data_IF_107134028736
#
_entry.id   IF_107134028736
#
_cell.length_a   1.000
_cell.length_b   1.000
_cell.length_c   1.000
_cell.angle_alpha   90.00
_cell.angle_beta   90.00
_cell.angle_gamma   90.00
#
_symmetry.space_group_name_H-M   'P 1'
#
loop_
_entity.id
_entity.type
_entity.pdbx_description
1 polymer ?
#
# COMPACT_ATOMS: atom_id res chain seq x y z
N UNK A 1 -5.47 19.23 10.83
CA UNK A 1 -3.93 19.18 10.02
C UNK A 1 -2.97 19.24 10.78
N UNK A 2 -1.92 18.69 10.46
CA UNK A 2 -1.11 18.58 11.31
C UNK A 2 0.05 19.01 10.94
N UNK A 3 1.61 19.22 11.30
CA UNK A 3 2.61 19.61 10.53
C UNK A 3 3.76 19.19 11.81
N UNK A 4 4.66 18.15 11.42
CA UNK A 4 5.59 17.68 12.25
C UNK A 4 7.07 17.63 11.22
N UNK A 5 8.51 18.75 11.44
CA UNK A 5 9.23 18.97 10.96
C UNK A 5 9.90 18.35 11.75
N UNK A 6 11.08 17.18 11.22
CA UNK A 6 12.27 16.66 11.64
C UNK A 6 13.87 17.32 10.69
N UNK A 7 14.57 17.76 11.85
CA UNK A 7 16.00 18.16 11.40
C UNK A 7 16.66 17.13 12.03
N UNK A 8 17.73 16.22 11.04
CA UNK A 8 18.95 15.53 12.42
C UNK A 8 17.79 14.41 12.95
N UNK A 9 16.28 14.21 13.11
CA UNK A 9 15.90 13.48 13.61
C UNK A 9 14.82 13.87 14.94
N UNK A 10 15.68 14.75 15.22
CA UNK A 10 14.94 15.63 16.61
C UNK A 10 13.55 16.39 15.98
N UNK A 11 12.37 16.12 16.60
CA UNK A 11 11.41 17.16 16.32
C UNK A 11 11.87 18.56 16.11
N UNK A 12 11.93 19.58 15.63
CA UNK A 12 12.43 20.88 15.75
C UNK A 12 11.32 22.12 15.58
N UNK A 13 10.01 21.33 15.01
CA UNK A 13 8.91 22.26 14.99
C UNK A 13 7.26 21.13 14.71
N UNK A 14 6.22 21.38 16.04
CA UNK A 14 4.96 20.66 15.65
C UNK A 14 3.64 21.54 15.71
N UNK A 15 2.73 21.33 15.02
CA UNK A 15 1.73 21.78 15.28
C UNK A 15 0.43 21.54 14.56
N UNK A 16 -0.68 21.25 15.52
CA UNK A 16 -1.69 20.17 15.18
C UNK A 16 -3.35 21.02 15.60
N UNK A 17 -3.14 22.48 14.90
CA UNK A 17 -4.77 22.48 14.87
C UNK A 17 -5.67 21.86 14.71
N UNK A 18 -6.76 22.42 15.59
CA UNK A 18 -8.06 20.92 16.12
C UNK A 18 -7.50 19.75 16.24
N UNK A 19 -6.36 19.10 16.54
CA UNK A 19 -6.45 17.82 16.94
C UNK A 19 -5.99 17.18 17.89
N UNK A 20 -6.58 16.12 19.07
CA UNK A 20 -6.47 16.26 20.07
C UNK A 20 -5.46 15.03 19.73
N UNK A 21 -4.66 14.47 21.19
CA UNK A 21 -3.72 13.84 21.08
C UNK A 21 -4.03 12.25 20.76
N UNK A 22 -5.18 11.55 21.31
CA UNK A 22 -5.42 11.02 20.68
C UNK A 22 -6.22 10.09 19.14
N UNK A 23 -6.32 11.49 18.70
CA UNK A 23 -6.87 11.73 16.95
C UNK A 23 -5.34 11.12 16.00
N UNK A 24 -5.88 10.25 15.40
CA UNK A 24 -5.28 9.58 14.68
C UNK A 24 -5.69 10.12 12.93
N UNK A 25 -5.33 10.90 12.28
CA UNK A 25 -5.22 11.67 11.13
C UNK A 25 -5.03 10.17 9.91
N UNK A 26 -6.13 10.36 8.98
CA UNK A 26 -6.10 9.18 7.87
C UNK A 26 -5.13 9.96 6.67
N UNK A 27 -4.22 9.07 6.06
CA UNK A 27 -2.70 9.21 5.17
C UNK A 27 -3.08 9.11 3.75
N UNK A 28 -4.72 8.72 3.27
CA UNK A 28 -5.21 8.19 2.15
C UNK A 28 -4.24 7.70 1.52
N UNK A 29 -3.53 7.99 0.24
CA UNK A 29 -2.54 7.28 -0.34
C UNK A 29 -0.63 7.63 0.12
N UNK A 30 -0.81 8.07 1.11
CA UNK A 30 0.05 7.96 1.56
C UNK A 30 0.45 6.69 2.39
N UNK A 31 -0.41 5.53 2.35
CA UNK A 31 -0.53 4.12 3.13
C UNK A 31 0.30 3.42 1.76
N UNK A 32 0.40 3.59 0.49
CA UNK A 32 0.87 3.15 -0.92
C UNK A 32 2.41 2.74 -0.22
N UNK A 33 3.26 3.94 -0.05
CA UNK A 33 4.57 3.44 0.73
C UNK A 33 4.79 2.29 1.73
N UNK A 34 4.27 2.22 2.33
CA UNK A 34 4.15 1.32 3.29
C UNK A 34 4.28 -0.06 2.94
N UNK A 35 3.30 -0.46 1.98
CA UNK A 35 2.81 -1.16 0.73
C UNK A 35 3.90 -1.49 0.37
N UNK A 36 4.83 -0.60 -0.71
CA UNK A 36 5.96 -0.97 -1.66
C UNK A 36 7.09 -1.00 -0.60
N UNK A 37 7.39 -0.60 0.75
CA UNK A 37 8.51 -0.79 1.44
C UNK A 37 8.77 -2.34 1.72
N UNK A 38 7.69 -2.90 2.17
CA UNK A 38 6.90 -4.45 2.30
C UNK A 38 7.41 -5.36 1.38
N UNK A 39 7.42 -5.13 0.07
CA UNK A 39 7.84 -5.46 -1.10
C UNK A 39 9.18 -5.49 -1.33
N UNK A 40 9.21 -4.12 -1.04
CA UNK A 40 11.35 -4.16 -1.31
C UNK A 40 11.90 -4.95 -0.20
N UNK A 41 11.50 -5.20 1.33
CA UNK A 41 11.91 -5.70 2.32
C UNK A 41 11.76 -7.10 2.22
N UNK A 42 10.78 -7.59 1.07
CA UNK A 42 10.39 -8.77 0.83
C UNK A 42 11.37 -9.56 -0.55
N UNK A 43 11.94 -8.79 -1.35
CA UNK A 43 12.72 -8.50 -2.57
C UNK A 43 14.32 -8.77 -2.20
N UNK A 44 14.77 -8.13 -0.73
CA UNK A 44 16.25 -8.30 -0.21
C UNK A 44 16.19 -9.12 0.40
N UNK A 45 15.04 -9.88 1.35
CA UNK A 45 15.00 -11.23 1.90
C UNK A 45 15.02 -12.13 0.56
N UNK A 46 14.89 -11.62 -0.48
CA UNK A 46 14.93 -12.86 -1.67
C UNK A 46 13.55 -14.14 -1.45
N UNK A 47 12.52 -13.33 -1.01
CA UNK A 47 11.45 -13.87 -0.73
C UNK A 47 10.30 -13.37 -1.51
N UNK A 48 10.84 -12.47 -2.80
CA UNK A 48 10.12 -11.93 -3.77
C UNK A 48 10.91 -11.64 -5.10
N UNK A 49 10.46 -11.65 -6.12
CA UNK A 49 11.85 -10.99 -6.86
C UNK A 49 10.58 -10.35 -8.10
N UNK A 50 11.08 -9.01 -7.96
CA UNK A 50 10.07 -7.95 -8.37
C UNK A 50 10.19 -8.32 -9.85
N UNK A 51 10.29 -8.92 -10.74
CA UNK A 51 10.56 -8.91 -12.27
C UNK A 51 9.86 -10.00 -12.80
N UNK A 52 8.98 -11.10 -11.56
CA UNK A 52 8.41 -11.61 -12.03
C UNK A 52 6.82 -11.37 -12.12
N UNK A 53 5.98 -12.40 -12.96
CA UNK A 53 4.20 -11.93 -12.77
C UNK A 53 4.10 -11.98 -11.74
N UNK A 54 3.17 -11.37 -11.01
CA UNK A 54 2.56 -11.77 -9.80
C UNK A 54 1.64 -12.87 -9.42
N UNK A 55 1.38 -13.64 -10.56
CA UNK A 55 0.96 -14.56 -10.41
C UNK A 55 1.80 -16.24 -10.50
N UNK A 56 3.25 -15.62 -10.19
CA UNK A 56 4.16 -16.54 -9.43
C UNK A 56 4.19 -16.97 -8.04
N UNK A 57 3.20 -16.01 -7.25
CA UNK A 57 2.89 -16.03 -6.25
C UNK A 57 1.68 -16.51 -5.68
N UNK A 58 0.67 -15.30 -6.40
CA UNK A 58 -0.61 -15.68 -6.01
C UNK A 58 -1.48 -16.09 -6.84
N UNK A 59 -1.20 -17.71 -6.85
CA UNK A 59 -1.90 -18.72 -7.75
C UNK A 59 -3.27 -18.57 -8.19
N UNK A 60 -4.10 -17.53 -7.25
CA UNK A 60 -5.70 -17.45 -7.56
C UNK A 60 -5.93 -16.18 -8.53
N UNK A 61 -4.35 -15.83 -9.05
CA UNK A 61 -3.87 -14.50 -10.13
C UNK A 61 -4.08 -15.34 -11.41
N UNK A 62 -3.37 -16.60 -11.40
CA UNK A 62 -2.94 -17.15 -12.23
C UNK A 62 -3.67 -17.02 -14.22
N UNK A 63 -5.46 -17.03 -14.01
CA UNK A 63 -5.85 -16.70 -15.08
C UNK A 63 -6.41 -15.30 -15.05
N UNK A 64 -6.53 -14.28 -13.98
CA UNK A 64 -6.48 -13.48 -13.72
C UNK A 64 -5.96 -11.90 -15.12
N UNK A 65 -6.82 -11.12 -15.30
CA UNK A 65 -5.55 -10.16 -16.38
C UNK A 65 -4.69 -9.61 -15.39
N UNK A 66 -4.99 -9.71 -14.39
CA UNK A 66 -3.34 -9.11 -13.29
C UNK A 66 -2.44 -10.23 -13.37
N UNK A 67 -2.50 -11.37 -13.41
CA UNK A 67 -1.64 -12.58 -13.23
C UNK A 67 -0.42 -12.51 -14.17
N UNK A 68 -0.57 -11.83 -15.20
CA UNK A 68 0.66 -11.63 -16.15
C UNK A 68 1.36 -10.55 -16.10
N UNK A 69 1.20 -9.37 -14.83
CA UNK A 69 1.68 -7.94 -14.77
C UNK A 69 2.90 -8.24 -13.99
N UNK A 70 3.92 -8.23 -13.94
CA UNK A 70 5.42 -7.60 -12.89
C UNK A 70 4.78 -7.11 -11.86
N UNK A 71 5.38 -7.58 -10.53
CA UNK A 71 5.65 -6.99 -9.46
C UNK A 71 5.64 -5.67 -9.35
N UNK A 72 6.92 -5.21 -10.04
CA UNK A 72 7.78 -4.26 -10.80
C UNK A 72 6.92 -2.85 -11.44
N UNK A 73 5.89 -3.67 -12.58
CA UNK A 73 5.37 -3.23 -13.29
C UNK A 73 4.23 -1.97 -12.04
N UNK A 74 3.65 -3.08 -11.40
CA UNK A 74 2.17 -2.63 -10.73
C UNK A 74 2.73 -1.64 -9.82
N UNK A 75 4.52 -2.13 -9.06
CA UNK A 75 4.97 -0.85 -8.13
C UNK A 75 5.17 0.26 -8.53
N UNK A 76 5.46 0.58 -10.07
CA UNK A 76 5.43 1.57 -10.93
C UNK A 76 3.87 2.15 -11.32
N UNK A 77 2.86 1.72 -10.94
CA UNK A 77 1.51 2.29 -11.23
C UNK A 77 1.91 2.07 -12.83
N UNK A 78 2.18 0.96 -13.47
CA UNK A 78 2.32 0.63 -15.26
C UNK A 78 1.31 -0.44 -15.03
N UNK A 79 0.75 -1.46 -14.98
CA UNK A 79 -0.01 -2.34 -15.18
C UNK A 79 -0.88 -1.95 -16.76
N UNK A 80 -0.58 -1.07 -17.29
CA UNK A 80 -1.41 -0.59 -18.45
C UNK A 80 -2.98 -1.04 -18.76
N UNK A 81 -3.39 -1.41 -17.81
CA UNK A 81 -5.08 -0.78 -18.05
C UNK A 81 -5.87 -0.06 -17.61
N UNK A 82 -7.28 0.76 -17.84
CA UNK A 82 -7.96 1.31 -17.94
C UNK A 82 -8.19 0.94 -16.65
N UNK A 83 -7.98 1.59 -15.71
CA UNK A 83 -8.23 1.34 -13.56
C UNK A 83 -7.97 2.41 -13.30
N UNK A 84 -7.97 3.94 -13.67
CA UNK A 84 -7.41 5.14 -12.81
C UNK A 84 -8.46 4.71 -11.70
N UNK A 85 -7.88 5.57 -10.40
CA UNK A 85 -9.07 5.54 -9.36
C UNK A 85 -9.83 6.65 -9.69
N UNK A 86 -11.39 6.50 -9.65
CA UNK A 86 -12.42 7.25 -9.82
C UNK A 86 -13.28 7.02 -9.25
N UNK A 87 -13.87 8.35 -8.37
CA UNK A 87 -14.76 8.07 -7.47
C UNK A 87 -15.84 8.65 -7.35
N UNK A 88 -16.50 8.65 -8.99
CA UNK A 88 -17.92 9.30 -9.36
C UNK A 88 -18.41 8.44 -9.97
N UNK A 89 -17.77 8.10 -10.85
CA UNK A 89 -18.29 7.12 -12.47
C UNK A 89 -18.33 5.62 -11.72
N UNK A 90 -19.49 5.00 -10.92
CA UNK A 90 -19.94 3.58 -10.37
C UNK A 90 -20.02 2.56 -11.30
N UNK A 91 -19.72 2.61 -12.49
CA UNK A 91 -19.14 1.83 -13.49
C UNK A 91 -17.64 1.35 -13.80
N UNK A 92 -16.66 2.74 -13.59
CA UNK A 92 -15.26 2.65 -14.26
C UNK A 92 -14.56 1.12 -12.88
N UNK A 93 -13.79 0.27 -13.75
CA UNK A 93 -12.90 -0.79 -13.04
C UNK A 93 -12.22 -0.03 -10.93
N UNK A 94 -12.02 1.05 -11.17
CA UNK A 94 -11.70 1.19 -9.65
C UNK A 94 -13.03 1.26 -8.62
N UNK A 95 -13.96 2.32 -8.88
CA UNK A 95 -15.13 2.05 -8.51
C UNK A 95 -15.63 0.61 -8.06
N UNK A 96 -15.56 0.16 -8.89
CA UNK A 96 -16.28 -1.34 -8.49
C UNK A 96 -15.59 -2.32 -7.81
N UNK A 97 -14.07 -1.68 -7.69
CA UNK A 97 -13.23 -2.35 -6.74
C UNK A 97 -13.19 -1.44 -5.41
N UNK A 98 -13.49 -0.46 -5.24
CA UNK A 98 -13.98 0.56 -4.24
C UNK A 98 -15.28 -0.40 -3.43
N UNK A 99 -16.13 -0.23 -4.13
CA UNK A 99 -17.75 -0.65 -3.69
C UNK A 99 -16.94 -2.30 -3.25
N UNK A 100 -16.48 -3.22 -3.69
CA UNK A 100 -15.96 -4.69 -3.36
C UNK A 100 -14.95 -4.47 -1.98
N UNK A 101 -14.46 -3.64 -1.70
CA UNK A 101 -13.11 -3.38 -0.57
C UNK A 101 -14.10 -2.49 0.88
N UNK A 102 -14.85 -1.73 -0.18
CA UNK A 102 -16.44 -0.80 0.78
C UNK A 102 -15.81 0.74 1.04
N UNK A 103 -15.01 1.19 0.21
CA UNK A 103 -14.95 2.41 0.73
C UNK A 103 -15.45 3.27 -0.49
N UNK A 104 -16.39 2.81 -1.25
CA UNK A 104 -17.61 2.94 -2.63
C UNK A 104 -18.99 2.77 -1.45
N UNK A 105 -19.83 3.49 -2.19
CA UNK A 105 -21.09 2.79 -2.25
C UNK A 105 -21.12 1.47 -2.51
N UNK A 106 -22.09 0.98 -1.48
CA UNK A 106 -22.08 -0.25 -2.10
C UNK A 106 -23.51 -0.65 -1.89
N UNK A 107 -23.71 -1.79 -2.70
CA UNK A 107 -25.40 -2.35 -3.11
C UNK A 107 -25.16 -3.97 -2.71
N UNK A 108 -26.15 -4.45 -3.25
CA UNK A 108 -26.54 -5.86 -3.06
C UNK A 108 -26.26 -6.34 -4.30
N UNK A 109 -25.87 -5.41 -5.46
CA UNK A 109 -25.48 -6.22 -6.92
C UNK A 109 -23.59 -5.90 -6.53
N UNK A 110 -23.21 -4.98 -5.54
CA UNK A 110 -21.65 -4.82 -5.79
C UNK A 110 -20.97 -6.03 -5.28
N UNK A 111 -19.82 -6.75 -5.25
CA UNK A 111 -19.17 -7.45 -5.11
C UNK A 111 -18.63 -7.33 -4.18
N UNK A 112 -18.82 -8.63 -3.15
CA UNK A 112 -18.42 -8.86 -1.61
C UNK A 112 -17.06 -9.25 -1.19
N UNK A 113 -16.30 -9.59 -1.82
CA UNK A 113 -15.20 -10.07 -1.44
C UNK A 113 -14.25 -9.03 -2.48
N UNK A 114 -13.16 -8.39 -2.10
CA UNK A 114 -12.02 -7.39 -2.96
C UNK A 114 -11.27 -8.29 -3.79
N UNK A 115 -10.94 -9.61 -3.31
CA UNK A 115 -9.88 -10.48 -3.30
C UNK A 115 -10.74 -11.21 -4.91
N UNK A 116 -11.69 -11.89 -4.89
CA UNK A 116 -12.38 -12.54 -5.91
C UNK A 116 -12.71 -11.45 -6.62
N UNK A 117 -12.96 -10.48 -6.64
CA UNK A 117 -13.61 -9.12 -7.47
C UNK A 117 -12.33 -8.80 -8.25
N UNK A 118 -11.12 -8.68 -8.31
CA UNK A 118 -9.77 -8.04 -8.54
C UNK A 118 -9.31 -9.37 -9.18
N UNK A 119 -9.29 -10.39 -8.97
CA UNK A 119 -9.11 -12.21 -9.82
C UNK A 119 -10.71 -12.16 -10.81
N UNK A 120 -11.40 -11.86 -10.60
CA UNK A 120 -12.32 -11.96 -11.84
C UNK A 120 -12.36 -10.38 -12.52
N UNK A 121 -11.31 -9.65 -12.67
CA UNK A 121 -11.61 -8.67 -13.02
C UNK A 121 -10.57 -8.10 -14.54
N UNK A 122 -11.71 -7.87 -15.29
CA UNK A 122 -11.41 -7.78 -16.70
C UNK A 122 -11.23 -6.12 -17.06
N UNK A 123 -10.40 -5.19 -16.74
CA UNK A 123 -9.62 -4.11 -17.04
C UNK A 123 -9.69 -3.96 -18.56
N UNK A 124 -10.03 -2.36 -19.20
CA UNK A 124 -9.73 -2.69 -20.70
C UNK A 124 -7.93 -2.49 -20.88
N UNK A 125 -7.43 -2.94 -21.56
CA UNK A 125 -5.95 -2.90 -22.19
C UNK A 125 -5.93 -1.30 -22.64
N UNK A 126 -5.14 -0.25 -22.34
CA UNK A 126 -5.08 0.91 -23.19
C UNK A 126 -3.25 0.94 -23.71
N UNK A 127 -2.48 0.25 -22.79
CA UNK A 127 -0.78 0.32 -23.57
C UNK A 127 -0.35 -1.56 -22.94
N UNK A 128 0.95 -1.54 -23.60
CA UNK A 128 1.34 -2.78 -22.75
C UNK A 128 1.97 -2.57 -21.40
N UNK A 129 2.02 -3.23 -20.29
CA UNK A 129 2.52 -2.87 -19.33
C UNK A 129 3.77 -2.79 -19.33
N UNK A 130 4.33 -1.69 -18.29
CA UNK A 130 5.35 -0.79 -18.18
C UNK A 130 5.87 0.39 -19.03
N UNK A 131 4.60 0.45 -19.88
CA UNK A 131 5.03 1.62 -20.83
C UNK A 131 4.28 2.66 -20.23
N UNK A 132 3.24 2.89 -19.92
CA UNK A 132 2.58 4.01 -19.77
C UNK A 132 2.05 3.88 -18.06
N UNK A 133 2.50 4.73 -17.04
CA UNK A 133 2.19 5.12 -16.19
C UNK A 133 0.34 5.98 -15.73
N UNK A 134 -0.25 5.11 -14.97
CA UNK A 134 -1.48 5.17 -14.66
C UNK A 134 -1.67 4.89 -13.14
N UNK A 135 -2.51 6.35 -12.68
CA UNK A 135 -2.43 5.75 -10.94
C UNK A 135 -3.73 5.00 -10.79
N UNK A 136 -3.35 3.59 -9.86
CA UNK A 136 -3.97 3.01 -9.47
C UNK A 136 -4.59 2.25 -8.09
N UNK A 137 -5.52 2.48 -7.18
CA UNK A 137 -5.14 1.57 -5.96
C UNK A 137 -5.07 0.04 -5.96
N UNK A 138 -6.03 -0.52 -7.31
CA UNK A 138 -6.01 -1.76 -7.82
C UNK A 138 -4.50 -2.24 -7.55
N UNK A 139 -3.59 -1.80 -8.43
CA UNK A 139 -2.13 -1.98 -8.29
C UNK A 139 -1.45 -2.43 -6.98
N UNK A 140 -1.83 -1.33 -6.22
CA UNK A 140 -1.33 -1.75 -4.72
C UNK A 140 -2.14 -2.65 -4.02
N UNK A 141 -3.50 -2.90 -4.50
CA UNK A 141 -4.46 -4.24 -3.73
C UNK A 141 -3.81 -5.12 -4.33
N UNK A 142 -2.94 -5.00 -5.18
CA UNK A 142 -2.40 -6.54 -5.75
C UNK A 142 -0.81 -6.98 -4.99
N UNK A 143 -0.46 -5.46 -5.04
CA UNK A 143 0.95 -5.60 -4.33
C UNK A 143 0.67 -5.88 -2.55
N UNK A 144 -0.28 -5.89 -1.92
CA UNK A 144 -0.98 -5.74 -0.34
C UNK A 144 -0.87 -7.49 -0.15
N UNK A 145 -1.91 -8.02 -1.27
CA UNK A 145 -2.64 -9.61 -1.88
C UNK A 145 -0.96 -10.39 -1.73
N UNK A 146 0.28 -9.64 -2.41
CA UNK A 146 1.09 -10.54 -2.49
C UNK A 146 2.05 -10.62 -1.25
N UNK A 147 1.83 -9.63 -0.43
CA UNK A 147 2.29 -9.49 0.93
C UNK A 147 2.18 -10.37 1.61
N UNK A 148 0.52 -10.51 1.54
CA UNK A 148 -0.35 -11.62 2.50
C UNK A 148 0.21 -12.95 2.02
N UNK A 149 0.31 -13.54 0.92
CA UNK A 149 0.40 -14.33 -0.03
C UNK A 149 1.84 -14.65 0.85
N UNK A 150 2.78 -14.19 0.69
CA UNK A 150 4.45 -14.25 0.70
C UNK A 150 4.64 -14.55 2.33
N UNK A 151 3.84 -14.07 3.28
CA UNK A 151 4.16 -14.20 4.59
C UNK A 151 3.58 -15.07 5.14
N UNK A 152 1.70 -15.20 4.66
CA UNK A 152 1.11 -16.31 5.23
C UNK A 152 0.17 -15.28 6.72
N UNK A 153 -0.09 -14.31 6.54
CA UNK A 153 -0.39 -13.34 7.63
C UNK A 153 -1.03 -11.98 6.81
N UNK A 154 -2.15 -11.49 7.67
CA UNK A 154 -2.39 -10.26 6.93
C UNK A 154 -1.76 -9.01 6.85
N UNK A 155 -2.05 -8.26 5.94
CA UNK A 155 -0.97 -6.96 5.77
C UNK A 155 -1.10 -6.27 6.96
N UNK A 156 -1.69 -5.82 7.66
CA UNK A 156 -1.46 -5.10 9.19
C UNK A 156 -0.95 -5.68 10.65
N UNK A 157 -0.97 -7.12 10.09
CA UNK A 157 0.21 -7.81 10.84
C UNK A 157 1.51 -8.10 10.18
N UNK A 158 1.94 -7.96 8.78
CA UNK A 158 2.93 -8.16 8.51
C UNK A 158 3.34 -6.38 8.49
N UNK A 159 2.76 -5.44 8.41
CA UNK A 159 3.54 -3.95 9.11
C UNK A 159 3.75 -4.00 10.61
N UNK A 160 2.72 -4.49 11.29
CA UNK A 160 3.37 -4.51 12.59
C UNK A 160 4.62 -5.23 13.07
N UNK A 161 4.63 -6.19 12.73
CA UNK A 161 5.89 -7.08 12.42
C UNK A 161 7.43 -6.38 11.90
N UNK A 162 7.33 -6.48 10.79
CA UNK A 162 8.58 -5.88 9.90
C UNK A 162 8.84 -4.31 10.34
N UNK A 163 7.97 -3.53 9.99
CA UNK A 163 7.79 -1.98 10.92
C UNK A 163 7.71 -1.79 11.96
N UNK A 164 5.93 -1.64 12.12
CA UNK A 164 5.62 -0.42 13.28
C UNK A 164 6.38 -0.94 14.22
N UNK A 165 6.87 -2.51 14.66
CA UNK A 165 7.68 -3.13 16.49
C UNK A 165 8.69 -2.28 16.06
N UNK A 166 9.07 -1.93 15.06
CA UNK A 166 10.97 -2.00 14.92
C UNK A 166 11.45 0.09 15.13
N UNK A 167 10.35 0.53 14.43
CA UNK A 167 10.32 2.32 14.01
C UNK A 167 10.11 3.10 15.45
N UNK A 168 10.20 2.05 16.56
CA UNK A 168 9.57 3.18 18.25
C UNK A 168 8.51 3.74 18.17
N UNK A 169 7.05 3.83 17.15
CA UNK A 169 6.13 3.81 17.02
C UNK A 169 5.47 4.43 18.25
N UNK A 170 4.89 5.43 18.97
CA UNK A 170 4.14 6.07 20.51
C UNK A 170 3.01 5.95 20.48
N UNK A 171 2.50 4.68 19.51
CA UNK A 171 1.05 4.44 19.19
C UNK A 171 0.62 3.56 18.53
N UNK A 172 -0.40 2.61 18.77
CA UNK A 172 -0.64 1.57 17.78
C UNK A 172 -1.25 2.19 16.32
N UNK A 173 -0.52 2.24 15.22
CA UNK A 173 -1.51 2.40 13.62
C UNK A 173 -2.91 1.60 13.61
N UNK A 174 -3.68 2.41 12.79
CA UNK A 174 -5.01 1.63 12.24
C UNK A 174 -5.18 1.53 11.09
N UNK A 175 -5.93 0.66 10.72
CA UNK A 175 -6.66 0.19 9.26
C UNK A 175 -7.72 0.52 9.27
N UNK A 176 -8.45 1.33 8.33
CA UNK A 176 -10.00 1.29 7.46
C UNK A 176 -10.21 -0.23 7.38
N UNK A 177 -10.77 -0.95 7.51
CA UNK A 177 -11.39 -2.08 7.36
C UNK A 177 -13.01 -1.95 7.20
N UNK A 178 -13.50 -1.81 6.57
CA UNK A 178 -15.10 -1.51 5.91
C UNK A 178 -16.13 -2.25 6.03
N UNK A 179 -15.46 -3.49 5.09
CA UNK A 179 -16.05 -4.59 5.38
C UNK A 179 -15.13 -5.69 5.37
N UNK A 180 -15.73 -7.23 5.69
CA UNK A 180 -14.99 -8.64 5.97
C UNK A 180 -13.21 -8.48 6.78
N UNK A 181 -13.54 -7.08 7.42
CA UNK A 181 -12.12 -7.20 8.31
C UNK A 181 -11.36 -7.11 7.26
N UNK A 182 -10.68 -6.70 6.05
CA UNK A 182 -10.10 -6.70 4.86
C UNK A 182 -9.66 -5.12 5.01
N UNK A 183 -8.65 -4.84 5.41
CA UNK A 183 -8.23 -3.27 5.46
C UNK A 183 -8.31 -2.83 3.67
N UNK A 184 -8.52 -1.23 3.87
CA UNK A 184 -8.26 -0.60 2.89
C UNK A 184 -6.54 -0.18 2.98
N UNK A 185 -5.80 -1.21 1.86
CA UNK A 185 -4.29 -1.02 1.80
C UNK A 185 -4.26 0.03 0.57
N UNK A 186 -4.55 0.36 0.09
CA UNK A 186 -4.42 1.75 -0.63
C UNK A 186 -4.72 3.01 -0.28
N UNK A 187 -5.28 2.85 1.47
CA UNK A 187 -5.59 4.73 1.29
C UNK A 187 -5.59 4.65 3.20
N UNK A 188 -6.41 3.01 3.89
CA UNK A 188 -7.01 3.29 4.70
C UNK A 188 -6.05 3.36 5.84
N UNK A 189 -4.59 3.87 6.28
CA UNK A 189 -3.67 3.91 7.12
C UNK A 189 -3.99 5.12 8.13
N UNK A 190 -4.58 5.15 9.21
CA UNK A 190 -4.44 6.18 10.28
C UNK A 190 -3.53 5.91 11.46
N UNK A 191 -3.14 7.01 11.40
CA UNK A 191 -1.53 6.95 12.34
C UNK A 191 -1.14 8.32 13.26
N UNK A 192 -0.76 8.62 14.08
CA UNK A 192 0.07 9.96 14.85
C UNK A 192 0.80 10.68 14.04
N UNK A 193 0.91 11.87 13.66
CA UNK A 193 1.57 12.53 12.80
C UNK A 193 3.15 12.70 13.10
N UNK A 194 3.86 12.33 14.26
CA UNK A 194 4.94 11.69 14.69
C UNK A 194 5.74 10.51 14.52
N UNK A 195 4.46 9.21 14.60
CA UNK A 195 5.10 8.11 13.67
C UNK A 195 4.81 7.88 12.23
N UNK A 196 4.51 8.64 11.63
CA UNK A 196 4.35 8.76 10.04
C UNK A 196 6.01 9.61 9.98
N UNK A 197 6.75 10.65 10.85
CA UNK A 197 7.75 10.86 10.95
C UNK A 197 8.70 10.18 11.09
N UNK A 198 8.52 9.27 11.92
CA UNK A 198 9.38 8.28 12.15
C UNK A 198 9.46 6.93 10.95
N UNK A 199 8.72 6.64 9.89
CA UNK A 199 8.16 6.00 9.12
C UNK A 199 8.90 6.43 8.39
N UNK A 200 8.97 8.14 8.20
CA UNK A 200 10.08 9.05 6.79
C UNK A 200 11.25 8.60 7.22
N UNK A 201 11.80 8.72 8.60
CA UNK A 201 13.33 8.64 8.77
C UNK A 201 14.05 7.03 8.33
N UNK A 202 13.55 6.45 7.74
CA UNK A 202 13.73 4.75 7.14
C UNK A 202 14.24 5.45 6.15
N UNK A 203 13.79 6.53 5.19
CA UNK A 203 14.50 6.84 3.47
C UNK A 203 15.25 7.88 4.29
N UNK A 204 15.94 8.08 5.21
CA UNK A 204 17.23 8.90 5.55
C UNK A 204 18.24 8.00 5.99
N UNK A 205 19.23 8.57 5.53
CA UNK A 205 21.05 8.16 5.86
C UNK A 205 21.51 8.62 7.46
N UNK A 206 21.07 9.55 7.75
CA UNK A 206 21.65 10.31 8.87
C UNK A 206 21.24 9.81 9.98
N UNK A 207 20.10 8.60 10.43
CA UNK A 207 19.96 8.57 11.41
C UNK A 207 18.89 6.92 11.39
N UNK A 208 19.26 6.24 12.55
CA UNK A 208 18.87 4.98 13.14
C UNK A 208 17.39 5.08 13.45
N UNK A 209 16.57 5.14 12.94
CA UNK A 209 15.47 4.69 13.21
C UNK A 209 14.95 3.32 14.18
N UNK A 210 15.76 2.07 13.43
CA UNK A 210 15.54 1.00 14.14
C UNK A 210 17.00 0.40 14.47
N UNK A 211 16.99 -0.72 15.05
CA UNK A 211 18.41 -1.46 15.77
C UNK A 211 19.03 -2.18 14.69
N UNK A 212 18.21 -2.53 13.49
CA UNK A 212 18.67 -2.78 11.89
C UNK A 212 18.46 -1.91 10.80
N UNK A 213 18.96 -1.80 9.98
CA UNK A 213 18.35 -1.07 8.48
C UNK A 213 17.03 -1.44 8.10
N UNK A 214 16.02 -1.29 7.78
CA UNK A 214 14.73 -1.61 7.17
C UNK A 214 14.67 -1.07 5.90
N UNK A 215 15.25 -0.23 5.01
CA UNK A 215 15.39 0.10 3.79
C UNK A 215 16.49 0.23 3.53
N UNK A 216 17.00 -0.74 2.43
CA UNK A 216 18.42 -0.22 2.08
C UNK A 216 18.75 0.84 0.83
N UNK A 217 19.80 1.14 0.16
CA UNK A 217 20.36 1.94 -0.05
C UNK A 217 19.65 1.77 -1.50
N UNK A 218 19.50 0.04 -2.39
CA UNK A 218 19.17 0.22 -3.62
C UNK A 218 17.84 0.69 -3.46
N UNK A 219 17.31 -0.11 -2.92
CA UNK A 219 15.58 0.81 -2.45
C UNK A 219 15.79 2.32 -3.04
N UNK A 220 15.81 2.91 -1.56
CA UNK A 220 15.93 4.54 -1.89
C UNK A 220 16.50 4.83 -3.51
N UNK A 221 17.26 4.39 -3.81
CA UNK A 221 18.12 4.67 -4.96
C UNK A 221 16.98 4.69 -6.36
N UNK A 222 16.57 3.35 -6.58
CA UNK A 222 15.79 2.80 -7.18
C UNK A 222 14.16 3.53 -7.43
N UNK A 223 13.65 4.40 -6.36
CA UNK A 223 13.02 4.93 -5.79
C UNK A 223 12.68 6.60 -6.51
N UNK A 224 13.66 6.53 -7.19
CA UNK A 224 13.91 8.30 -7.70
C UNK A 224 13.70 8.28 -8.89
#
# INVERSE_FOLDING_TARGET
>A
MSLVILYRGDIVFEYYPHQEDYEKPIYWSVTKIIVSTLVGMLEEEGLVDITKPVSSYIKDLKNSSYGGITIENLLNMASGFDCADNYFDRSSCYYRYSSAIGDGYWTEESPSNPYHFVASLEPKVIAPQGTKYQYSGVDTFVLGWLIETVLGMPLHDAITKKIWMKIGAEADGLMIAPRNGIPVIHGGLMIRPRDAARFGLLFTQVIKVASSRLVSESFIKGSQ
#
